data_IF_075698628653
#
_entry.id   IF_075698628653
#
_cell.length_a   1.000
_cell.length_b   1.000
_cell.length_c   1.000
_cell.angle_alpha   90.00
_cell.angle_beta   90.00
_cell.angle_gamma   90.00
#
_symmetry.space_group_name_H-M   'P 1'
#
loop_
_entity.id
_entity.type
_entity.pdbx_description
1 polymer ?
#
# COMPACT_ATOMS: atom_id res chain seq x y z
N UNK A 1 11.76 -10.08 -0.72
CA UNK A 1 11.34 -10.39 -2.14
C UNK A 1 10.54 -9.28 -2.90
N UNK A 2 10.36 -9.25 -4.18
CA UNK A 2 10.21 -8.53 -4.50
C UNK A 2 8.36 -7.79 -4.24
N UNK A 3 8.15 -9.65 -4.59
CA UNK A 3 6.30 -9.55 -4.61
C UNK A 3 5.99 -8.87 -3.19
N UNK A 4 7.03 -9.08 -2.17
CA UNK A 4 6.56 -8.65 -1.17
C UNK A 4 6.22 -7.15 -0.71
N UNK A 5 7.66 -6.53 -1.11
CA UNK A 5 8.23 -4.97 -1.38
C UNK A 5 7.08 -4.71 -1.99
N UNK A 6 6.24 -5.28 -3.11
CA UNK A 6 5.19 -4.58 -4.03
C UNK A 6 3.87 -4.72 -3.28
N UNK A 7 3.52 -5.68 -2.60
CA UNK A 7 2.58 -5.31 -1.81
C UNK A 7 2.18 -4.70 -0.64
N UNK A 8 3.64 -4.16 0.22
CA UNK A 8 3.47 -3.58 1.31
C UNK A 8 3.61 -1.79 0.59
N UNK A 9 4.47 -2.04 -0.60
CA UNK A 9 4.09 -0.49 -0.99
C UNK A 9 2.89 0.06 -1.50
N UNK A 10 2.17 -0.80 -1.91
CA UNK A 10 0.71 -0.84 -2.45
C UNK A 10 -0.31 -0.88 -0.96
N UNK A 11 -0.24 -1.55 -0.18
CA UNK A 11 -0.72 -1.34 1.28
C UNK A 11 -1.00 0.19 1.71
N UNK A 12 0.59 0.61 2.24
CA UNK A 12 0.47 1.71 2.13
C UNK A 12 0.27 2.78 1.29
N UNK A 13 -0.13 2.78 0.12
CA UNK A 13 -0.57 3.21 -0.57
C UNK A 13 -2.23 3.37 -0.64
N UNK A 14 -2.75 2.49 0.15
CA UNK A 14 -4.34 2.18 0.06
C UNK A 14 -4.61 2.62 1.57
N UNK A 15 -3.66 3.18 2.60
CA UNK A 15 -4.14 3.78 3.54
C UNK A 15 -3.48 5.53 3.08
N UNK A 16 -2.92 5.86 2.21
CA UNK A 16 -2.70 6.84 1.83
C UNK A 16 -4.07 7.16 0.99
N UNK A 17 -4.88 6.74 0.21
CA UNK A 17 -5.83 6.37 -0.33
C UNK A 17 -7.08 7.23 0.42
N UNK A 18 -7.17 6.59 2.11
CA UNK A 18 -8.35 6.78 3.13
C UNK A 18 -7.95 7.74 4.36
N UNK A 19 -6.74 7.84 3.90
CA UNK A 19 -6.23 9.25 5.08
C UNK A 19 -5.12 9.91 4.70
N UNK A 20 -5.32 10.63 3.97
CA UNK A 20 -3.57 11.45 3.50
C UNK A 20 -2.93 11.94 4.15
N UNK A 21 -3.70 12.76 5.09
CA UNK A 21 -2.92 13.35 5.96
C UNK A 21 -2.24 13.13 7.21
N UNK A 22 -2.92 12.22 7.62
CA UNK A 22 -2.32 11.34 8.55
C UNK A 22 -1.09 10.78 7.67
N UNK A 23 -1.65 9.82 6.64
CA UNK A 23 -0.47 9.18 6.53
C UNK A 23 0.63 10.34 5.95
N UNK A 24 0.63 11.59 5.35
CA UNK A 24 1.79 12.29 4.81
C UNK A 24 2.50 13.03 6.32
N UNK A 25 1.83 12.83 7.70
CA UNK A 25 2.20 13.25 8.71
C UNK A 25 3.62 12.28 9.24
N UNK A 26 3.30 10.82 9.33
CA UNK A 26 3.97 10.16 9.49
C UNK A 26 4.74 9.40 8.04
N UNK A 27 5.16 10.04 7.05
CA UNK A 27 5.36 9.68 5.93
C UNK A 27 7.48 9.73 5.71
N UNK A 28 7.96 11.25 6.03
CA UNK A 28 9.15 11.42 6.93
C UNK A 28 9.45 11.01 7.59
N UNK A 29 8.85 10.53 8.88
CA UNK A 29 9.28 9.44 9.62
C UNK A 29 9.87 8.13 9.48
N UNK A 30 8.77 7.42 8.74
CA UNK A 30 9.06 6.16 7.87
C UNK A 30 9.99 6.21 6.93
N UNK A 31 10.31 7.04 6.32
CA UNK A 31 11.36 7.43 4.99
C UNK A 31 12.45 7.27 5.49
N UNK A 32 13.20 7.83 6.41
CA UNK A 32 14.47 7.83 7.98
C UNK A 32 14.27 6.56 8.22
N UNK A 33 13.78 5.67 8.34
CA UNK A 33 14.22 4.56 9.04
C UNK A 33 13.93 3.50 7.92
N UNK A 34 13.78 3.44 6.47
CA UNK A 34 13.96 2.42 5.71
C UNK A 34 15.28 2.05 5.97
N UNK A 35 15.37 0.71 5.66
CA UNK A 35 16.32 -0.42 5.44
C UNK A 35 17.02 -0.21 6.82
N UNK A 36 16.71 0.32 7.71
CA UNK A 36 17.30 0.26 8.76
C UNK A 36 16.30 -0.77 9.93
N UNK A 37 14.96 -0.55 9.91
CA UNK A 37 13.86 -0.87 10.28
C UNK A 37 13.16 -2.38 9.73
N UNK A 38 12.66 -3.34 10.18
CA UNK A 38 11.93 -4.49 9.69
C UNK A 38 10.75 -3.90 8.62
N UNK A 39 10.16 -4.46 7.64
CA UNK A 39 9.01 -4.07 7.35
C UNK A 39 7.88 -4.04 8.05
N UNK A 40 7.96 -4.99 9.21
CA UNK A 40 6.71 -4.82 10.08
C UNK A 40 6.95 -3.74 11.41
N UNK A 41 8.10 -3.12 11.46
CA UNK A 41 8.57 -1.88 12.15
C UNK A 41 8.28 -0.90 11.33
N UNK A 42 8.37 -0.92 10.46
CA UNK A 42 7.88 0.45 9.46
C UNK A 42 6.82 0.21 9.30
N UNK A 43 5.79 -0.58 9.29
CA UNK A 43 4.28 -0.72 9.00
C UNK A 43 3.78 -0.41 10.57
N UNK A 44 4.28 -0.78 11.44
CA UNK A 44 3.58 -0.49 12.99
C UNK A 44 3.63 1.32 13.41
N UNK A 45 4.71 1.73 12.62
CA UNK A 45 5.06 3.44 12.34
C UNK A 45 3.92 3.83 12.19
N UNK A 46 2.95 3.18 10.89
CA UNK A 46 1.66 4.00 10.20
C UNK A 46 0.53 3.36 11.05
N UNK A 47 0.63 2.43 12.21
CA UNK A 47 -0.58 2.12 12.56
C UNK A 47 -0.94 1.09 11.97
N UNK A 48 -0.19 0.44 11.09
CA UNK A 48 -0.62 -0.68 10.23
C UNK A 48 0.12 -1.98 10.68
N UNK A 49 -0.49 -3.37 10.82
CA UNK A 49 -0.05 -4.77 10.74
C UNK A 49 -0.44 -5.41 9.98
N UNK A 50 1.11 -5.41 9.54
CA UNK A 50 1.32 -6.37 8.28
C UNK A 50 1.16 -8.18 8.58
N UNK A 51 1.20 -8.26 9.87
CA UNK A 51 0.78 -9.67 9.79
C UNK A 51 -0.95 -10.16 9.94
N UNK A 52 -1.59 -8.93 9.49
CA UNK A 52 -2.88 -8.98 9.13
C UNK A 52 -3.21 -9.13 7.96
N UNK A 53 -4.00 -10.01 7.62
CA UNK A 53 -4.25 -10.62 6.17
C UNK A 53 -5.23 -9.33 5.35
N UNK A 54 -6.32 -8.22 6.40
CA UNK A 54 -6.51 -7.32 6.03
C UNK A 54 -5.79 -6.10 5.54
N UNK A 55 -4.62 -5.95 5.53
CA UNK A 55 -3.30 -5.66 5.16
C UNK A 55 -2.87 -5.73 3.26
N UNK A 56 -2.66 -6.91 3.44
CA UNK A 56 -2.75 -7.24 2.37
C UNK A 56 -3.75 -7.77 0.67
N UNK A 57 -4.93 -8.05 1.73
CA UNK A 57 -6.10 -7.79 0.96
C UNK A 57 -6.20 -6.46 0.69
N UNK A 58 -6.14 -5.47 1.21
CA UNK A 58 -6.55 -4.06 0.59
C UNK A 58 -5.04 -3.44 -0.46
N UNK A 59 -3.84 -4.06 -0.29
CA UNK A 59 -3.26 -3.84 -1.48
C UNK A 59 -3.38 -4.73 -2.73
N UNK A 60 -4.05 -5.69 -2.59
CA UNK A 60 -4.82 -6.58 -3.55
C UNK A 60 -5.78 -5.89 -4.42
N UNK A 61 -6.93 -4.78 -3.20
CA UNK A 61 -7.45 -4.15 -3.89
C UNK A 61 -7.23 -3.28 -4.81
N UNK A 62 -6.13 -2.37 -4.66
CA UNK A 62 -5.49 -1.51 -5.68
C UNK A 62 -5.24 -2.41 -6.99
N UNK A 63 -4.94 -3.06 -6.73
CA UNK A 63 -4.85 -4.27 -8.23
C UNK A 63 -6.01 -4.74 -9.23
N UNK A 64 -7.01 -5.02 -7.95
CA UNK A 64 -8.16 -5.14 -8.85
C UNK A 64 -8.85 -4.17 -9.17
N UNK A 65 -8.85 -2.85 -8.72
CA UNK A 65 -9.27 -1.89 -8.90
C UNK A 65 -8.73 -1.04 -10.26
N UNK A 66 -7.41 -1.05 -10.53
CA UNK A 66 -6.76 -1.06 -11.64
C UNK A 66 -6.91 -1.71 -13.16
N UNK A 67 -7.53 -3.02 -12.80
CA UNK A 67 -7.73 -3.98 -13.44
C UNK A 67 -9.13 -3.62 -14.01
N UNK A 68 -9.81 -3.36 -13.27
CA UNK A 68 -11.54 -2.84 -13.75
C UNK A 68 -11.68 -2.02 -14.27
N UNK A 69 -10.29 -1.07 -13.91
CA UNK A 69 -10.34 0.50 -15.03
C UNK A 69 -9.89 0.30 -16.01
N UNK A 70 -9.17 -0.49 -16.29
CA UNK A 70 -8.33 -1.01 -17.43
C UNK A 70 -9.80 -1.77 -18.36
N UNK A 71 -10.12 -2.69 -17.82
CA UNK A 71 -11.19 -2.99 -18.57
C UNK A 71 -12.18 -2.21 -18.87
N UNK A 72 -12.48 -1.05 -18.65
CA UNK A 72 -13.56 -0.36 -18.78
C UNK A 72 -12.88 0.85 -19.87
N UNK A 73 -11.52 0.96 -19.81
CA UNK A 73 -11.05 1.62 -21.36
C UNK A 73 -10.83 1.08 -22.10
N UNK A 74 -10.67 -0.37 -21.87
CA UNK A 74 -10.37 -1.51 -23.54
C UNK A 74 -12.29 -1.43 -24.35
N UNK A 75 -12.75 -1.83 -23.18
CA UNK A 75 -14.26 -2.07 -24.01
C UNK A 75 -14.06 -1.25 -24.76
N UNK A 76 -14.09 0.43 -25.12
CA UNK A 76 -14.73 1.46 -25.40
C UNK A 76 -14.22 1.03 -26.38
N UNK A 77 -13.04 0.38 -27.25
CA UNK A 77 -12.03 0.68 -28.28
C UNK A 77 -12.31 -1.16 -28.91
N UNK A 78 -13.57 -2.09 -28.39
CA UNK A 78 -13.15 -3.11 -29.13
C UNK A 78 -14.97 -2.91 -29.94
#
# INVERSE_FOLDING_TARGET
>A
PYTYGLLFGLGLYARFQHDPEHFRSGYDDVLSRAGMDTAEQLGAAFGLDVTDEAFWTASLDVLRARMTDFNTLAQKHL
#
